data_IF_744411794729
#
_entry.id   IF_744411794729
#
_cell.length_a   1.000
_cell.length_b   1.000
_cell.length_c   1.000
_cell.angle_alpha   90.00
_cell.angle_beta   90.00
_cell.angle_gamma   90.00
#
_symmetry.space_group_name_H-M   'P 1'
#
loop_
_entity.id
_entity.type
_entity.pdbx_description
1 polymer ?
#
# COMPACT_ATOMS: atom_id res chain seq x y z
N UNK A 1 -24.32 12.67 -8.19
CA UNK A 1 -22.86 11.69 -9.11
C UNK A 1 -23.53 9.97 -8.88
N UNK A 2 -22.79 9.08 -9.72
CA UNK A 2 -23.19 7.22 -9.77
C UNK A 2 -21.96 7.18 -8.73
N UNK A 3 -21.52 6.90 -7.82
CA UNK A 3 -20.50 6.54 -7.16
C UNK A 3 -20.82 5.10 -7.22
N UNK A 4 -20.06 4.26 -7.53
CA UNK A 4 -19.55 2.45 -7.63
C UNK A 4 -18.81 2.35 -6.59
N UNK A 5 -18.98 1.39 -6.34
CA UNK A 5 -17.90 0.53 -5.29
C UNK A 5 -17.41 -0.99 -5.75
N UNK A 6 -16.54 -2.03 -5.77
CA UNK A 6 -16.40 -3.13 -5.96
C UNK A 6 -16.44 -3.98 -4.02
N UNK A 7 -17.22 -5.27 -4.86
CA UNK A 7 -18.02 -5.53 -3.50
C UNK A 7 -17.90 -7.49 -3.61
N UNK A 8 -17.22 -7.98 -2.47
CA UNK A 8 -17.60 -9.20 -2.02
C UNK A 8 -18.36 -9.87 -1.49
N UNK A 9 -18.30 -10.97 -1.71
CA UNK A 9 -19.47 -11.46 -0.67
C UNK A 9 -18.95 -12.48 0.03
N UNK A 10 -19.48 -13.24 0.97
CA UNK A 10 -18.62 -14.10 2.13
C UNK A 10 -18.07 -15.41 1.26
N UNK A 11 -16.53 -15.57 1.15
CA UNK A 11 -16.33 -16.77 0.37
C UNK A 11 -16.69 -16.65 -0.98
N UNK A 12 -16.78 -15.23 -1.14
CA UNK A 12 -16.47 -14.99 -2.97
C UNK A 12 -15.04 -14.99 -3.42
N UNK A 13 -14.90 -15.04 -4.64
CA UNK A 13 -13.59 -15.66 -5.24
C UNK A 13 -13.33 -14.29 -6.32
N UNK A 14 -14.69 -13.37 -6.77
CA UNK A 14 -14.74 -12.36 -7.11
C UNK A 14 -15.27 -11.20 -7.06
N UNK A 15 -15.20 -9.71 -7.49
CA UNK A 15 -15.91 -8.78 -7.12
C UNK A 15 -16.56 -8.04 -8.09
N UNK A 16 -18.17 -7.93 -7.63
CA UNK A 16 -19.18 -7.45 -8.40
C UNK A 16 -18.93 -6.07 -8.34
N UNK A 17 -19.66 -4.93 -9.35
CA UNK A 17 -19.71 -3.70 -9.06
C UNK A 17 -21.03 -3.40 -8.56
N UNK A 18 -20.95 -2.15 -7.63
CA UNK A 18 -22.42 -2.12 -6.82
C UNK A 18 -22.37 -0.72 -7.05
N UNK A 19 -23.71 -0.06 -7.34
CA UNK A 19 -23.96 1.75 -6.86
C UNK A 19 -24.22 1.37 -5.32
N UNK A 20 -23.73 3.07 -5.09
CA UNK A 20 -23.72 3.53 -3.88
C UNK A 20 -25.13 4.24 -3.32
N UNK A 21 -25.63 3.58 -3.02
CA UNK A 21 -27.34 3.99 -2.83
C UNK A 21 -27.18 5.07 -1.58
N UNK A 22 -26.46 5.40 -0.56
CA UNK A 22 -25.97 6.36 0.61
C UNK A 22 -25.07 6.52 1.05
N UNK A 23 -24.75 7.60 1.49
CA UNK A 23 -23.40 7.72 2.18
C UNK A 23 -23.41 8.42 3.49
N UNK A 24 -22.87 8.28 4.38
CA UNK A 24 -22.97 9.27 5.62
C UNK A 24 -21.82 9.03 6.58
N UNK A 25 -21.31 10.28 7.36
CA UNK A 25 -19.99 10.52 8.34
C UNK A 25 -20.35 9.52 9.73
N UNK A 26 -19.52 8.96 10.21
CA UNK A 26 -20.12 8.04 11.14
C UNK A 26 -18.74 8.23 11.97
N UNK A 27 -18.80 9.55 13.34
CA UNK A 27 -16.98 9.01 13.84
C UNK A 27 -16.73 7.77 14.48
N UNK A 28 -15.93 6.60 14.54
CA UNK A 28 -15.37 5.52 15.35
C UNK A 28 -13.93 6.09 15.88
N UNK A 29 -13.62 5.30 17.01
CA UNK A 29 -12.61 5.06 17.41
C UNK A 29 -11.67 3.62 16.73
N UNK A 30 -10.17 3.67 16.54
CA UNK A 30 -9.69 2.25 16.36
C UNK A 30 -9.61 1.97 14.85
N UNK A 31 -9.56 3.30 13.50
CA UNK A 31 -9.18 2.49 12.50
C UNK A 31 -7.65 2.27 12.70
N UNK A 32 -8.13 0.59 12.21
CA UNK A 32 -7.04 0.11 11.46
C UNK A 32 -7.00 -0.71 10.26
N UNK A 33 -5.58 -0.03 9.59
CA UNK A 33 -6.16 0.04 8.21
C UNK A 33 -4.75 -0.67 8.06
N UNK A 34 -4.43 -2.22 7.80
CA UNK A 34 -3.18 -3.19 7.45
C UNK A 34 -2.63 -2.92 6.29
N UNK A 35 -1.25 -2.82 6.12
CA UNK A 35 -0.68 -2.26 4.58
C UNK A 35 -0.47 -3.65 3.89
N UNK A 36 -0.98 -3.82 2.97
CA UNK A 36 -1.49 -5.48 2.05
C UNK A 36 -0.36 -5.33 1.02
N UNK A 37 0.41 -6.34 0.90
CA UNK A 37 1.62 -6.99 -0.28
C UNK A 37 0.75 -6.41 -1.73
N UNK A 38 -0.50 -6.62 -1.54
CA UNK A 38 -1.47 -5.55 -2.68
C UNK A 38 -1.61 -4.25 -2.91
N UNK A 39 -1.83 -3.42 -1.96
CA UNK A 39 -2.35 -2.28 -1.42
C UNK A 39 -3.89 -2.61 -1.79
N UNK A 40 -4.52 -3.14 -1.80
CA UNK A 40 -5.89 -3.61 -1.52
C UNK A 40 -6.17 -4.48 -0.34
N UNK A 41 -7.44 -3.95 -0.01
CA UNK A 41 -8.17 -4.36 1.12
C UNK A 41 -9.39 -4.61 1.03
N UNK A 42 -10.48 -5.20 1.46
CA UNK A 42 -11.86 -5.86 1.65
C UNK A 42 -11.84 -5.63 3.69
N UNK A 43 -12.90 -4.42 3.48
CA UNK A 43 -13.44 -4.02 4.55
C UNK A 43 -15.37 -4.20 4.45
N UNK A 44 -15.93 -4.81 5.29
CA UNK A 44 -17.43 -5.36 5.60
C UNK A 44 -17.57 -5.52 4.04
N UNK A 45 -17.09 -6.34 3.13
CA UNK A 45 -17.12 -6.89 1.77
C UNK A 45 -16.94 -5.77 0.59
N UNK A 46 -16.27 -4.66 0.61
CA UNK A 46 -16.36 -3.64 -0.44
C UNK A 46 -14.37 -3.38 -0.36
N UNK A 47 -13.96 -3.79 -1.81
CA UNK A 47 -12.99 -3.56 -2.12
C UNK A 47 -12.34 -2.12 -1.47
N UNK A 48 -11.41 -1.84 -0.83
CA UNK A 48 -10.52 -0.26 -0.61
C UNK A 48 -8.79 -0.35 -1.09
N UNK A 49 -8.62 0.77 -1.18
CA UNK A 49 -7.00 1.24 -0.87
C UNK A 49 -6.73 0.70 0.14
N UNK A 50 -5.24 0.08 0.80
CA UNK A 50 -4.59 0.32 1.84
C UNK A 50 -4.26 1.77 1.99
N UNK A 51 -4.14 2.53 1.18
CA UNK A 51 -3.18 3.92 1.10
C UNK A 51 -4.07 4.77 1.06
N UNK A 52 -5.15 5.06 2.93
CA UNK A 52 -5.41 6.50 3.38
C UNK A 52 -5.11 7.07 3.38
N UNK A 53 -5.55 8.79 3.74
CA UNK A 53 -4.79 9.71 3.59
C UNK A 53 -3.72 9.50 4.24
N UNK A 54 -2.36 9.87 3.13
CA UNK A 54 -0.63 9.64 3.64
C UNK A 54 0.25 10.22 3.58
N UNK A 55 1.24 10.83 4.02
CA UNK A 55 2.12 12.03 3.76
C UNK A 55 2.78 12.77 3.01
N UNK A 56 2.42 11.99 1.81
CA UNK A 56 2.68 12.14 0.25
C UNK A 56 1.56 13.43 -0.26
N UNK A 57 0.60 12.83 0.21
CA UNK A 57 -0.58 13.31 -0.59
C UNK A 57 -1.00 14.87 -0.30
N UNK A 58 -0.41 15.07 0.48
CA UNK A 58 -0.78 17.14 0.48
C UNK A 58 0.31 17.46 0.00
N UNK A 59 1.56 16.82 -0.50
CA UNK A 59 2.82 17.27 -1.54
C UNK A 59 3.13 17.29 -2.84
N UNK A 60 1.74 16.47 -3.20
CA UNK A 60 1.71 15.88 -4.88
C UNK A 60 0.71 16.73 -5.57
N UNK A 61 1.28 17.21 -7.03
CA UNK A 61 -0.31 17.35 -7.63
C UNK A 61 -1.10 16.67 -7.75
N UNK A 62 -1.93 17.48 -7.88
CA UNK A 62 -3.29 16.31 -8.44
C UNK A 62 -3.31 14.81 -9.71
N UNK A 63 -2.30 15.90 -10.47
CA UNK A 63 -1.63 15.43 -11.86
C UNK A 63 -1.38 14.02 -11.41
N UNK A 64 -0.67 14.19 -10.79
CA UNK A 64 0.46 12.76 -10.38
C UNK A 64 -0.46 12.19 -9.11
N UNK A 65 -1.84 12.16 -8.49
CA UNK A 65 -2.18 11.11 -8.16
C UNK A 65 -2.36 9.79 -8.13
N UNK A 66 -2.27 9.93 -9.36
CA UNK A 66 -2.31 8.13 -10.13
C UNK A 66 -1.50 7.58 -9.77
N UNK A 67 -0.03 7.97 -9.77
CA UNK A 67 0.67 7.02 -9.48
C UNK A 67 1.40 6.97 -7.37
N UNK A 68 0.76 7.70 -7.10
CA UNK A 68 1.12 7.69 -5.35
C UNK A 68 0.96 6.29 -4.60
N UNK A 69 -0.46 5.17 -5.57
CA UNK A 69 -0.27 4.04 -4.97
C UNK A 69 0.87 3.08 -4.82
N UNK A 70 1.72 3.59 -6.35
CA UNK A 70 2.60 2.67 -7.04
C UNK A 70 4.14 3.11 -6.16
N UNK A 71 3.78 4.70 -5.76
CA UNK A 71 5.08 4.66 -4.80
C UNK A 71 5.22 4.44 -3.82
N UNK A 72 3.82 4.77 -2.83
CA UNK A 72 3.61 3.73 -1.27
C UNK A 72 4.16 2.73 -1.80
N UNK A 73 3.80 1.60 -2.96
CA UNK A 73 4.35 0.07 -2.88
C UNK A 73 5.60 -0.03 -2.97
N UNK A 74 6.77 1.04 -3.41
CA UNK A 74 7.97 0.87 -3.77
C UNK A 74 8.50 1.72 -2.24
N UNK A 75 8.20 2.54 -1.65
CA UNK A 75 8.78 2.91 -0.34
C UNK A 75 8.54 1.52 0.61
N UNK A 76 8.26 0.99 0.42
CA UNK A 76 8.57 -0.31 1.54
C UNK A 76 9.14 -2.10 1.13
N UNK A 77 9.78 -1.87 0.14
CA UNK A 77 10.01 -2.99 -1.08
C UNK A 77 11.58 -2.94 0.36
N UNK A 78 12.13 -2.51 1.22
CA UNK A 78 13.45 -3.13 1.73
C UNK A 78 12.11 -3.96 3.04
N UNK A 79 11.22 -3.49 3.29
CA UNK A 79 10.25 -4.06 4.77
C UNK A 79 9.65 -5.06 3.96
N UNK A 80 9.61 -4.82 2.68
CA UNK A 80 8.75 -6.35 2.21
C UNK A 80 10.00 -7.32 1.86
N UNK A 81 11.30 -7.27 1.89
CA UNK A 81 12.41 -8.15 1.79
C UNK A 81 12.37 -8.93 3.17
N UNK A 82 11.98 -8.30 4.27
CA UNK A 82 11.99 -8.29 5.40
C UNK A 82 11.37 -9.44 5.34
N UNK A 83 10.26 -9.07 5.48
CA UNK A 83 8.35 -9.85 5.56
C UNK A 83 9.06 -11.15 4.47
N UNK A 84 9.29 -11.02 3.58
CA UNK A 84 9.36 -12.34 2.77
C UNK A 84 10.53 -13.35 2.92
N UNK A 85 11.80 -12.71 4.23
CA UNK A 85 12.38 -13.85 4.26
C UNK A 85 12.26 -13.82 5.63
N UNK A 86 11.38 -13.41 6.84
CA UNK A 86 11.03 -13.77 8.33
C UNK A 86 9.59 -13.29 8.27
N UNK A 87 8.81 -13.16 7.31
CA UNK A 87 7.66 -13.52 7.93
C UNK A 87 7.31 -12.14 8.34
N UNK A 88 6.04 -12.35 8.48
CA UNK A 88 4.68 -11.51 9.42
C UNK A 88 5.27 -10.55 10.71
N UNK A 89 5.94 -11.45 11.35
CA UNK A 89 6.09 -11.09 13.01
C UNK A 89 7.19 -10.28 12.79
N UNK A 90 8.56 -10.33 11.67
CA UNK A 90 9.38 -9.39 11.82
C UNK A 90 8.66 -8.02 10.88
N UNK A 91 7.35 -7.83 10.46
CA UNK A 91 7.37 -6.61 9.31
C UNK A 91 5.90 -6.11 10.40
N UNK A 92 5.73 -6.48 11.70
CA UNK A 92 5.05 -6.05 13.00
C UNK A 92 6.25 -5.33 13.85
N UNK A 93 7.36 -6.27 13.83
CA UNK A 93 8.83 -5.23 14.88
C UNK A 93 8.87 -4.24 14.57
N UNK A 94 9.08 -4.01 13.10
CA UNK A 94 10.02 -3.10 12.78
C UNK A 94 8.54 -1.82 11.96
N UNK A 95 7.41 -2.05 12.10
CA UNK A 95 6.15 -1.52 12.15
C UNK A 95 5.88 -1.19 10.75
N UNK A 96 5.91 -2.03 9.69
CA UNK A 96 5.38 -1.73 7.96
C UNK A 96 3.99 -2.44 7.85
N UNK A 97 3.65 -3.24 8.76
CA UNK A 97 2.46 -3.62 8.33
C UNK A 97 1.36 -2.75 9.05
N UNK A 98 1.48 -1.90 9.67
CA UNK A 98 0.57 -0.74 10.03
C UNK A 98 1.48 0.25 10.44
N UNK A 99 2.04 1.46 9.45
CA UNK A 99 2.72 2.60 9.48
C UNK A 99 1.65 3.61 10.22
N UNK A 100 0.56 3.65 10.02
CA UNK A 100 0.30 4.58 10.73
C UNK A 100 -0.89 4.57 12.28
N UNK A 101 -0.71 3.28 12.68
CA UNK A 101 -0.55 2.98 14.22
C UNK A 101 0.95 3.82 14.78
N UNK A 102 0.48 5.15 15.84
CA UNK A 102 1.84 5.55 16.40
C UNK A 102 2.86 4.76 16.82
N UNK A 103 3.73 4.39 15.59
CA UNK A 103 4.87 3.35 15.85
C UNK A 103 6.17 3.93 15.75
N UNK A 104 7.42 3.10 16.43
CA UNK A 104 8.57 3.76 16.00
C UNK A 104 9.06 4.39 14.88
N UNK A 105 9.95 5.42 15.20
CA UNK A 105 11.18 5.81 14.01
C UNK A 105 11.93 4.64 13.43
N UNK A 106 11.92 3.66 13.36
CA UNK A 106 12.28 2.43 12.80
C UNK A 106 11.52 1.98 11.39
N UNK A 107 9.98 2.41 11.43
CA UNK A 107 9.42 2.65 10.01
C UNK A 107 9.49 3.53 8.99
N UNK A 108 9.92 4.48 9.45
CA UNK A 108 10.07 6.06 8.93
C UNK A 108 11.21 5.78 8.30
N UNK A 109 12.14 4.89 8.93
CA UNK A 109 13.96 4.43 8.48
C UNK A 109 13.83 3.90 7.64
N UNK A 110 12.84 2.60 7.78
CA UNK A 110 12.55 1.74 6.73
C UNK A 110 12.36 2.25 5.21
N UNK A 111 11.08 3.04 5.67
CA UNK A 111 10.49 3.31 4.65
C UNK A 111 11.75 4.31 3.33
N UNK A 112 12.26 5.19 4.24
CA UNK A 112 13.62 6.49 3.80
C UNK A 112 14.48 4.94 3.19
N UNK A 113 14.75 4.47 3.57
CA UNK A 113 16.10 3.53 3.24
C UNK A 113 15.62 2.67 1.82
N UNK A 114 14.50 2.44 1.51
CA UNK A 114 13.64 1.94 0.61
C UNK A 114 13.26 2.72 -0.49
N UNK A 115 13.42 4.13 -0.58
CA UNK A 115 13.36 4.70 -1.39
C UNK A 115 14.51 4.81 -2.14
N UNK A 116 15.81 4.86 -1.58
CA UNK A 116 17.28 5.65 -1.97
C UNK A 116 17.89 4.14 -2.29
N UNK A 117 16.89 2.82 -2.03
CA UNK A 117 16.99 1.73 -3.13
C UNK A 117 16.41 1.20 -4.02
N UNK A 118 15.04 1.87 -4.26
CA UNK A 118 14.21 1.82 -5.33
C UNK A 118 14.98 3.10 -6.13
N UNK A 119 15.73 4.00 -6.06
CA UNK A 119 16.07 5.52 -7.31
C UNK A 119 17.92 4.72 -7.25
N UNK A 120 18.29 3.97 -6.37
CA UNK A 120 20.13 3.44 -6.70
C UNK A 120 19.91 2.72 -8.35
N UNK A 121 21.24 3.81 -8.66
CA UNK A 121 21.45 3.60 -9.90
C UNK A 121 21.97 1.83 -10.75
N UNK A 122 22.19 1.18 -9.39
CA UNK A 122 22.56 -0.39 -9.22
C UNK A 122 21.51 -1.08 -9.58
N UNK A 123 20.07 -1.04 -9.52
CA UNK A 123 18.67 -1.32 -9.09
C UNK A 123 18.29 -1.21 -10.60
N UNK A 124 18.29 0.09 -10.97
CA UNK A 124 17.98 0.15 -12.32
C UNK A 124 19.18 -0.50 -13.81
N UNK A 125 20.36 -0.40 -13.14
CA UNK A 125 21.16 -1.18 -13.57
C UNK A 125 20.68 -2.24 -13.95
N UNK A 126 20.75 -3.29 -12.86
CA UNK A 126 19.99 -4.71 -13.12
C UNK A 126 18.95 -5.27 -13.50
N UNK A 127 17.72 -4.08 -13.28
CA UNK A 127 16.47 -4.05 -13.75
C UNK A 127 16.86 -4.07 -15.58
N UNK A 128 17.77 -2.97 -15.83
CA UNK A 128 17.86 -2.91 -17.30
C UNK A 128 18.83 -4.10 -18.19
N UNK A 129 19.72 -4.86 -17.58
CA UNK A 129 20.47 -6.24 -17.26
C UNK A 129 19.79 -6.95 -17.84
N UNK A 130 18.71 -7.50 -16.80
CA UNK A 130 17.76 -8.29 -16.70
C UNK A 130 16.61 -8.64 -17.94
N UNK A 131 16.63 -6.91 -18.35
CA UNK A 131 15.37 -7.40 -19.80
C UNK A 131 16.61 -7.55 -21.22
N UNK A 132 17.62 -7.26 -21.35
CA UNK A 132 18.76 -7.52 -21.73
C UNK A 132 19.26 -9.12 -22.09
N UNK A 133 18.81 -9.73 -21.35
CA UNK A 133 19.71 -11.17 -21.19
C UNK A 133 18.35 -12.15 -21.98
N UNK A 134 17.60 -11.74 -22.31
CA UNK A 134 16.51 -12.75 -23.34
C UNK A 134 16.35 -11.99 -24.48
N UNK A 135 16.95 -12.48 -25.49
CA UNK A 135 17.01 -12.46 -26.58
C UNK A 135 17.82 -13.30 -27.16
#
# INVERSE_FOLDING_TARGET
MCARVWTASAGATELKLGRVLLNRMVPKQGLFNPYTLSGNIVVNGVAASAHSSWVLDHFVPEALTKYLPATYQSIFVVGRWIYSVFGACAADVIGVNNPQEQTPWSAYAVALSSIFVASSPVVVAVFLKSRSGKL
#
